data_IF_764730691727
#
_entry.id   IF_764730691727
#
_cell.length_a   1.000
_cell.length_b   1.000
_cell.length_c   1.000
_cell.angle_alpha   90.00
_cell.angle_beta   90.00
_cell.angle_gamma   90.00
#
_symmetry.space_group_name_H-M   'P 1'
#
loop_
_entity.id
_entity.type
_entity.pdbx_description
1 polymer ?
#
# COMPACT_ATOMS: atom_id res chain seq x y z
N UNK A 1 16.13 -6.12 -5.75
CA UNK A 1 15.31 -5.71 -6.82
C UNK A 1 14.30 -5.60 -5.55
N UNK A 2 13.18 -4.47 -6.19
CA UNK A 2 12.64 -4.32 -4.88
C UNK A 2 10.88 -5.04 -5.39
N UNK A 3 10.80 -6.00 -4.49
CA UNK A 3 9.95 -7.15 -4.06
C UNK A 3 8.38 -6.77 -4.91
N UNK A 4 8.13 -5.50 -4.52
CA UNK A 4 6.86 -5.43 -5.23
C UNK A 4 6.56 -5.27 -6.76
N UNK A 5 8.33 -4.43 -7.06
CA UNK A 5 7.92 -4.35 -8.53
C UNK A 5 8.20 -5.41 -9.39
N UNK A 6 8.51 -6.53 -8.53
CA UNK A 6 8.55 -8.24 -9.18
C UNK A 6 7.66 -8.52 -9.54
N UNK A 7 6.19 -8.30 -8.77
CA UNK A 7 4.78 -9.09 -8.75
C UNK A 7 4.26 -8.77 -10.38
N UNK A 8 3.48 -9.62 -10.71
CA UNK A 8 2.95 -9.75 -12.30
C UNK A 8 2.14 -8.28 -12.19
N UNK A 9 2.28 -8.00 -13.50
CA UNK A 9 0.76 -7.09 -13.88
C UNK A 9 1.60 -5.50 -12.92
N UNK A 10 2.25 -5.46 -11.85
CA UNK A 10 3.06 -4.15 -11.68
C UNK A 10 3.40 -3.53 -12.81
N UNK A 11 2.94 -1.86 -12.70
CA UNK A 11 3.46 -0.97 -14.17
C UNK A 11 4.64 -0.30 -13.11
N UNK A 12 4.55 0.08 -12.06
CA UNK A 12 4.98 0.87 -10.94
C UNK A 12 4.87 0.89 -9.61
N UNK A 13 6.25 0.82 -9.16
CA UNK A 13 6.58 0.70 -7.49
C UNK A 13 7.65 2.25 -6.72
N UNK A 14 6.43 2.94 -6.29
CA UNK A 14 7.25 3.83 -5.35
C UNK A 14 7.58 3.81 -3.72
N UNK A 15 8.54 3.60 -3.19
CA UNK A 15 8.41 3.61 -1.46
C UNK A 15 9.04 4.61 -1.29
N UNK A 16 8.57 5.58 -0.35
CA UNK A 16 8.53 7.13 0.23
C UNK A 16 8.48 7.02 1.78
N UNK A 17 9.22 7.37 2.52
CA UNK A 17 9.10 7.65 3.88
C UNK A 17 8.75 9.07 4.07
N UNK A 18 7.59 9.24 5.00
CA UNK A 18 6.83 10.77 5.09
C UNK A 18 6.70 10.92 6.81
N UNK A 19 7.47 11.78 7.02
CA UNK A 19 7.17 12.49 8.34
C UNK A 19 6.17 12.98 8.34
N UNK A 20 5.32 12.62 9.92
CA UNK A 20 4.11 12.89 10.00
C UNK A 20 4.00 13.79 10.99
N UNK A 21 4.78 14.15 11.90
CA UNK A 21 4.90 15.12 13.05
C UNK A 21 4.52 16.45 12.30
N UNK A 22 3.66 17.73 12.80
CA UNK A 22 3.27 18.65 12.57
C UNK A 22 2.06 18.64 11.22
N UNK A 23 1.35 17.46 10.76
CA UNK A 23 0.35 17.54 10.08
C UNK A 23 -0.62 17.55 11.15
N UNK A 24 -1.65 18.83 10.61
CA UNK A 24 -3.10 18.84 11.51
C UNK A 24 -4.38 18.49 10.96
N UNK A 25 -5.75 18.22 11.48
CA UNK A 25 -6.24 17.84 10.64
C UNK A 25 -6.90 18.53 9.69
N UNK A 26 -6.99 20.04 9.59
CA UNK A 26 -7.09 20.78 9.37
C UNK A 26 -6.78 20.93 7.68
N UNK A 27 -5.58 20.32 7.94
CA UNK A 27 -4.14 20.38 6.74
C UNK A 27 -5.17 18.58 5.82
N UNK A 28 -5.85 17.93 6.12
CA UNK A 28 -6.32 17.28 4.60
C UNK A 28 -7.49 17.49 4.63
N UNK A 29 -7.90 18.89 4.72
CA UNK A 29 -8.70 19.38 3.82
C UNK A 29 -8.09 20.19 2.39
N UNK A 30 -6.72 20.52 2.71
CA UNK A 30 -5.94 21.02 1.62
C UNK A 30 -6.13 19.87 0.57
N UNK A 31 -6.01 20.94 -1.12
CA UNK A 31 -5.64 19.94 -2.35
C UNK A 31 -4.53 19.75 -2.71
N UNK A 32 -4.32 18.56 -3.21
CA UNK A 32 -2.54 18.30 -3.80
C UNK A 32 -2.02 16.98 -3.23
N UNK A 33 -0.69 17.39 -2.80
CA UNK A 33 -0.22 16.41 -1.88
C UNK A 33 -0.74 15.88 -0.64
N UNK A 34 -1.47 16.64 0.17
CA UNK A 34 -2.73 16.39 1.24
C UNK A 34 -3.65 15.21 1.01
N UNK A 35 -4.04 15.26 0.08
CA UNK A 35 -5.27 14.17 -0.99
C UNK A 35 -4.38 13.00 -0.68
N UNK A 36 -3.48 12.57 -0.61
CA UNK A 36 -2.89 11.62 -0.64
C UNK A 36 -1.79 10.99 1.07
N UNK A 37 -2.35 11.76 1.81
CA UNK A 37 -2.56 11.43 3.43
C UNK A 37 -3.36 10.60 3.54
N UNK A 38 -2.99 9.38 4.57
CA UNK A 38 -3.72 8.24 5.01
C UNK A 38 -5.08 9.13 5.75
N UNK A 39 -5.90 9.44 5.32
CA UNK A 39 -7.04 10.66 6.00
C UNK A 39 -7.64 9.55 7.20
N UNK A 40 -7.83 8.71 7.25
CA UNK A 40 -8.90 7.95 8.17
C UNK A 40 -7.64 7.09 9.53
N UNK A 41 -6.49 7.53 9.24
CA UNK A 41 -5.49 7.21 10.63
C UNK A 41 -5.43 8.47 10.96
N UNK A 42 -4.97 9.27 10.45
CA UNK A 42 -4.96 10.71 11.05
C UNK A 42 -6.12 11.39 11.65
N UNK A 43 -7.37 11.18 10.99
CA UNK A 43 -8.34 11.33 11.98
C UNK A 43 -8.34 11.21 13.13
N UNK A 44 -8.51 9.57 13.17
CA UNK A 44 -7.85 8.43 14.58
C UNK A 44 -7.11 9.04 16.14
N UNK A 45 -5.65 9.30 15.05
CA UNK A 45 -4.96 10.08 15.71
C UNK A 45 -4.83 11.40 16.66
N UNK A 46 -5.78 12.13 15.45
CA UNK A 46 -5.94 14.01 15.68
C UNK A 46 -4.77 14.47 15.03
N UNK A 47 -4.78 14.10 14.01
CA UNK A 47 -3.23 14.88 13.38
C UNK A 47 -1.90 13.73 13.18
N UNK A 48 -1.44 14.08 12.77
CA UNK A 48 0.10 13.09 12.57
C UNK A 48 1.08 12.94 14.23
N UNK A 49 1.88 11.70 14.78
CA UNK A 49 1.92 12.16 16.01
C UNK A 49 3.63 12.23 16.47
N UNK A 50 4.29 12.75 17.16
CA UNK A 50 5.31 13.49 17.26
C UNK A 50 6.50 11.67 17.13
N UNK A 51 7.43 12.25 16.36
CA UNK A 51 8.24 11.14 15.16
C UNK A 51 7.97 10.03 14.77
N UNK A 52 6.65 10.05 13.98
CA UNK A 52 5.78 9.46 13.58
C UNK A 52 5.88 9.39 12.15
N UNK A 53 6.54 8.31 11.38
CA UNK A 53 6.85 8.60 10.24
C UNK A 53 5.65 7.27 9.38
N UNK A 54 5.68 7.29 8.32
CA UNK A 54 4.44 6.98 7.44
C UNK A 54 5.44 6.15 6.12
N UNK A 55 5.65 4.62 6.25
CA UNK A 55 6.29 4.26 5.21
C UNK A 55 5.13 4.35 4.05
N UNK A 56 5.27 5.17 3.06
CA UNK A 56 4.14 4.58 1.76
C UNK A 56 4.61 4.26 0.47
N UNK A 57 4.47 2.85 0.21
CA UNK A 57 4.51 2.72 -1.19
C UNK A 57 3.37 2.53 -2.05
N UNK A 58 3.65 3.32 -2.99
CA UNK A 58 2.42 3.25 -3.96
C UNK A 58 3.11 2.06 -5.23
N UNK A 59 1.93 1.82 -5.05
CA UNK A 59 2.34 0.66 -6.70
C UNK A 59 0.51 1.25 -7.62
N UNK A 60 1.26 0.76 -8.76
CA UNK A 60 0.49 0.76 -9.64
C UNK A 60 0.52 0.14 -10.76
N UNK A 61 -0.68 -0.97 -11.13
CA UNK A 61 -1.30 -2.17 -12.02
C UNK A 61 -1.50 -1.63 -13.59
N UNK A 62 -0.83 -2.59 -14.66
CA UNK A 62 -0.99 -2.47 -16.32
C UNK A 62 -2.80 -2.73 -15.97
N UNK A 63 -3.46 -3.43 -15.42
CA UNK A 63 -4.77 -3.95 -15.81
C UNK A 63 -4.59 -5.53 -16.68
N UNK A 64 -3.87 -5.59 -16.56
CA UNK A 64 -3.70 -7.05 -16.81
C UNK A 64 -4.52 -8.07 -15.73
N UNK A 65 -4.40 -9.72 -16.56
CA UNK A 65 -5.32 -10.42 -15.57
C UNK A 65 -4.28 -11.01 -14.37
N UNK A 66 -3.22 -10.94 -14.75
CA UNK A 66 -2.00 -11.02 -13.71
C UNK A 66 -2.28 -9.81 -12.55
N UNK A 67 -2.56 -8.49 -12.61
CA UNK A 67 -2.82 -7.38 -11.91
C UNK A 67 -3.73 -7.78 -10.77
N UNK A 68 -4.33 -8.12 -10.84
CA UNK A 68 -5.52 -8.47 -10.07
C UNK A 68 -5.49 -9.71 -8.92
N UNK A 69 -3.95 -10.67 -9.62
CA UNK A 69 -3.79 -12.01 -8.41
C UNK A 69 -2.57 -11.23 -7.80
N UNK A 70 -1.89 -9.75 -8.37
CA UNK A 70 -0.77 -9.41 -7.45
C UNK A 70 -1.80 -8.28 -6.50
N UNK A 71 -2.69 -7.67 -6.67
CA UNK A 71 -3.26 -6.69 -5.79
C UNK A 71 -3.98 -7.70 -5.08
N UNK A 72 -4.43 -9.06 -4.85
CA UNK A 72 -5.23 -9.97 -3.92
C UNK A 72 -4.29 -10.44 -3.20
N UNK A 73 -3.01 -10.92 -3.49
CA UNK A 73 -1.96 -11.12 -2.53
C UNK A 73 -1.14 -10.15 -1.77
N UNK A 74 -1.21 -9.07 -2.11
CA UNK A 74 -1.08 -7.86 -1.53
C UNK A 74 -1.97 -7.79 -0.61
N UNK A 75 -3.63 -7.71 -0.85
CA UNK A 75 -4.65 -7.45 0.43
C UNK A 75 -4.72 -8.27 1.32
N UNK A 76 -4.24 -9.82 1.11
CA UNK A 76 -4.36 -11.00 1.79
C UNK A 76 -2.39 -10.57 2.49
N UNK A 77 -1.34 -10.12 2.16
CA UNK A 77 -0.34 -10.35 2.66
C UNK A 77 -0.14 -8.53 3.93
N UNK A 78 -1.25 -7.26 3.26
CA UNK A 78 -1.24 -6.48 4.20
C UNK A 78 -2.24 -6.77 5.26
N UNK A 79 -3.37 -7.49 5.21
CA UNK A 79 -3.98 -8.19 5.91
C UNK A 79 -4.07 -9.23 7.20
N UNK A 80 -2.96 -9.97 6.89
CA UNK A 80 -1.85 -11.19 7.60
C UNK A 80 -0.99 -10.19 8.39
N UNK A 81 -0.27 -9.16 7.86
CA UNK A 81 0.66 -8.52 8.54
C UNK A 81 -0.31 -7.33 9.32
N UNK A 82 -1.09 -6.86 9.15
CA UNK A 82 -2.12 -6.32 10.35
C UNK A 82 -2.85 -6.79 11.07
N UNK A 83 -3.40 -8.34 11.04
CA UNK A 83 -3.58 -9.18 12.06
C UNK A 83 -2.68 -9.63 13.50
N UNK A 84 -1.42 -9.53 12.69
CA UNK A 84 -0.47 -9.70 13.51
C UNK A 84 0.00 -8.46 14.59
N UNK A 85 -0.75 -7.78 14.59
CA UNK A 85 -0.68 -6.24 15.47
C UNK A 85 0.36 -5.21 14.96
N UNK A 86 0.73 -5.15 13.69
CA UNK A 86 1.29 -4.18 13.11
C UNK A 86 0.40 -3.23 12.79
N UNK A 87 0.68 -1.86 12.74
CA UNK A 87 -0.32 -0.58 12.09
C UNK A 87 0.16 -0.59 10.15
N UNK A 88 -0.67 -1.33 9.59
CA UNK A 88 -0.54 -1.33 8.29
C UNK A 88 -1.73 -1.52 7.47
N UNK A 89 -1.74 -0.58 6.30
CA UNK A 89 -3.03 -0.64 5.65
C UNK A 89 -2.50 -0.46 4.12
N UNK A 90 -3.67 -1.01 3.53
CA UNK A 90 -3.64 -0.97 1.85
C UNK A 90 -5.05 0.14 1.55
N UNK A 91 -4.32 1.11 0.73
CA UNK A 91 -5.66 1.89 0.71
C UNK A 91 -5.41 2.34 -1.40
N UNK A 92 -7.27 1.89 -1.80
CA UNK A 92 -7.47 2.38 -3.39
C UNK A 92 -7.27 3.45 -3.47
N UNK A 93 -6.49 4.05 -4.28
CA UNK A 93 -5.84 5.81 -4.70
C UNK A 93 -6.50 6.18 -6.19
N UNK A 94 -7.37 7.07 -6.66
CA UNK A 94 -7.87 7.25 -8.04
C UNK A 94 -8.10 8.69 -8.19
N UNK A 95 -7.88 9.67 -9.42
CA UNK A 95 -8.22 10.60 -9.43
C UNK A 95 -9.87 10.52 -9.66
N UNK A 96 -10.55 12.25 -9.32
CA UNK A 96 -11.88 12.07 -10.08
C UNK A 96 -11.78 11.27 -11.49
N UNK A 97 -12.84 10.34 -12.03
CA UNK A 97 -13.29 9.74 -12.73
C UNK A 97 -12.94 10.45 -14.44
N UNK A 98 -13.18 11.58 -14.46
CA UNK A 98 -12.98 12.64 -15.07
C UNK A 98 -12.84 14.24 -14.86
N UNK A 99 -11.62 14.40 -15.62
CA UNK A 99 -11.38 16.25 -14.96
C UNK A 99 -11.41 16.99 -16.44
N UNK A 100 -10.51 16.56 -17.12
CA UNK A 100 -10.32 17.41 -18.99
C UNK A 100 -10.99 15.87 -19.67
N UNK A 101 -9.66 14.48 -19.16
CA UNK A 101 -9.84 13.29 -20.19
C UNK A 101 -10.60 12.53 -18.76
N UNK A 102 -10.95 11.66 -19.44
CA UNK A 102 -11.72 9.92 -19.40
C UNK A 102 -10.23 9.53 -18.17
N UNK A 103 -9.92 9.75 -17.06
CA UNK A 103 -9.27 8.74 -16.21
C UNK A 103 -9.50 7.84 -15.90
N UNK A 104 -10.59 7.14 -15.71
CA UNK A 104 -10.97 5.94 -15.00
C UNK A 104 -10.57 4.78 -16.23
N UNK A 105 -10.06 3.69 -16.00
CA UNK A 105 -9.32 2.90 -16.14
C UNK A 105 -8.07 3.05 -16.98
N UNK A 106 -7.27 4.23 -16.37
CA UNK A 106 -5.82 4.60 -16.34
C UNK A 106 -5.26 3.89 -16.15
N UNK A 107 -4.86 3.06 -14.63
CA UNK A 107 -4.31 2.31 -14.09
C UNK A 107 -4.91 2.50 -12.70
N UNK A 108 -4.66 1.40 -11.82
CA UNK A 108 -5.55 0.81 -10.80
C UNK A 108 -4.46 1.18 -10.06
N UNK A 109 -4.15 2.11 -8.82
CA UNK A 109 -3.00 2.51 -7.85
C UNK A 109 -4.00 2.39 -6.27
N UNK A 110 -3.03 1.76 -5.55
CA UNK A 110 -2.92 1.32 -4.47
C UNK A 110 -1.62 2.15 -3.67
N UNK A 111 -2.21 2.42 -2.26
CA UNK A 111 -0.78 2.80 -1.63
C UNK A 111 -1.11 1.25 -0.11
N UNK A 112 -0.07 1.00 0.27
CA UNK A 112 0.32 0.14 1.40
C UNK A 112 0.78 1.09 1.80
N UNK A 113 0.96 1.04 3.59
CA UNK A 113 0.99 2.76 4.42
C UNK A 113 0.98 1.75 5.46
N UNK A 114 2.48 1.79 5.98
CA UNK A 114 2.96 1.32 7.07
C UNK A 114 3.32 2.38 8.21
N UNK A 115 2.75 2.46 9.36
CA UNK A 115 2.73 3.80 10.42
C UNK A 115 4.12 2.94 11.26
N UNK A 116 4.97 4.07 11.77
CA UNK A 116 5.88 3.37 12.92
C UNK A 116 6.27 4.95 13.65
N UNK A 117 6.79 4.63 15.04
CA UNK A 117 7.73 5.92 15.44
C UNK A 117 8.84 5.95 16.21
N UNK A 118 9.68 6.96 15.01
CA UNK A 118 11.45 6.29 14.94
C UNK A 118 11.43 7.22 16.85
N UNK A 119 12.54 6.39 17.08
CA UNK A 119 12.87 6.45 18.25
C UNK A 119 14.30 7.58 18.56
N UNK A 120 15.03 7.86 17.31
CA UNK A 120 16.05 8.82 16.97
C UNK A 120 15.61 9.30 15.49
N UNK A 121 16.68 10.37 15.37
CA UNK A 121 16.49 10.87 13.79
C UNK A 121 17.27 10.22 12.70
N UNK A 122 17.73 9.00 12.96
CA UNK A 122 18.46 8.35 11.99
C UNK A 122 17.94 7.22 11.47
N UNK A 123 16.54 6.93 11.61
CA UNK A 123 15.50 6.17 10.73
C UNK A 123 16.15 4.61 10.56
N UNK A 124 16.26 4.26 11.26
CA UNK A 124 16.99 2.82 11.27
C UNK A 124 15.52 1.93 11.65
N UNK A 125 14.89 2.51 12.04
CA UNK A 125 13.40 1.34 12.50
C UNK A 125 12.78 1.43 10.87
N UNK A 126 12.64 2.85 10.39
CA UNK A 126 11.84 2.44 9.04
C UNK A 126 12.84 1.85 7.90
N UNK A 127 13.95 1.51 8.09
CA UNK A 127 14.98 0.65 7.12
C UNK A 127 14.76 -0.32 7.42
N UNK A 128 14.79 -0.88 8.55
CA UNK A 128 14.22 -2.19 9.08
C UNK A 128 13.54 -2.50 8.92
N UNK A 129 12.18 -1.83 8.81
CA UNK A 129 10.86 -2.25 8.23
C UNK A 129 10.69 -2.37 6.87
N UNK A 130 11.23 -1.39 6.14
CA UNK A 130 11.50 -1.52 4.75
C UNK A 130 12.09 -2.46 4.48
N UNK A 131 13.50 -3.05 4.80
CA UNK A 131 13.69 -4.41 4.33
C UNK A 131 13.41 -5.56 5.21
N UNK A 132 12.40 -5.70 6.22
CA UNK A 132 11.56 -6.91 6.14
C UNK A 132 10.02 -7.09 5.26
N UNK A 133 9.90 -6.14 5.03
CA UNK A 133 8.62 -5.80 4.26
C UNK A 133 9.26 -6.31 3.01
N UNK A 134 10.29 -6.06 2.42
CA UNK A 134 10.74 -6.39 1.47
C UNK A 134 10.80 -8.05 1.03
N UNK A 135 11.70 -8.20 2.26
CA UNK A 135 11.87 -10.26 2.01
C UNK A 135 10.80 -10.46 2.37
N UNK A 136 9.79 -10.12 3.16
CA UNK A 136 8.05 -11.16 3.58
C UNK A 136 7.73 -10.83 2.15
N UNK A 137 7.47 -10.15 1.34
CA UNK A 137 6.91 -9.91 -0.24
C UNK A 137 7.91 -10.76 -1.03
N UNK A 138 8.99 -11.06 -0.55
CA UNK A 138 9.40 -11.90 -2.20
C UNK A 138 9.31 -12.80 -1.99
N UNK A 139 9.63 -14.00 -0.52
CA UNK A 139 9.50 -14.97 0.30
C UNK A 139 8.13 -15.96 0.67
N UNK A 140 7.28 -14.67 0.60
CA UNK A 140 5.33 -14.88 0.42
C UNK A 140 5.39 -15.30 -0.91
N UNK A 141 5.63 -14.30 -2.01
CA UNK A 141 5.36 -14.64 -3.61
C UNK A 141 6.06 -16.06 -4.08
N UNK A 142 7.28 -16.46 -3.44
CA UNK A 142 8.28 -17.66 -4.02
C UNK A 142 7.11 -18.79 -3.50
N UNK A 143 6.54 -18.98 -2.37
CA UNK A 143 6.18 -19.62 -1.39
C UNK A 143 4.67 -19.99 -2.17
N UNK A 144 3.91 -19.03 -2.53
CA UNK A 144 2.75 -19.00 -3.60
C UNK A 144 2.91 -18.80 -5.04
N UNK A 145 4.43 -19.02 -5.28
CA UNK A 145 4.12 -18.58 -6.97
C UNK A 145 3.25 -19.83 -7.81
N UNK A 146 2.95 -20.83 -7.67
CA UNK A 146 2.23 -21.96 -8.26
C UNK A 146 0.61 -21.39 -8.31
N UNK A 147 0.28 -20.71 -7.23
CA UNK A 147 -0.89 -19.89 -7.21
C UNK A 147 -1.44 -18.71 -8.42
N UNK A 148 -0.22 -18.09 -8.79
CA UNK A 148 -0.12 -17.05 -9.87
C UNK A 148 0.36 -17.55 -11.28
N UNK A 149 1.05 -19.13 -11.20
CA UNK A 149 0.88 -19.80 -12.44
C UNK A 149 -0.31 -20.49 -12.61
N UNK A 150 -0.91 -21.45 -11.82
CA UNK A 150 -2.05 -21.90 -11.89
C UNK A 150 -3.52 -21.43 -11.14
N UNK A 151 -3.98 -19.63 -11.10
CA UNK A 151 -5.07 -19.59 -10.28
C UNK A 151 -6.17 -20.20 -10.58
N UNK A 152 -7.15 -19.99 -8.89
CA UNK A 152 -8.34 -20.48 -8.93
C UNK A 152 -9.08 -20.01 -10.23
N UNK A 153 -10.45 -20.10 -10.66
CA UNK A 153 -11.22 -19.97 -11.52
C UNK A 153 -12.50 -19.21 -10.31
N UNK A 154 -13.00 -18.11 -11.27
CA UNK A 154 -13.93 -17.66 -10.03
C UNK A 154 -15.43 -18.80 -10.39
N UNK A 155 -15.81 -19.08 -9.52
CA UNK A 155 -17.31 -20.20 -10.02
C UNK A 155 -18.50 -19.05 -10.04
N UNK A 156 -18.44 -18.41 -9.37
CA UNK A 156 -19.41 -17.46 -9.04
C UNK A 156 -20.25 -17.79 -7.61
N UNK A 157 -19.57 -18.41 -6.75
CA UNK A 157 -19.80 -18.83 -5.32
C UNK A 157 -19.44 -17.49 -4.67
N UNK A 158 -19.78 -16.44 -4.18
CA UNK A 158 -19.54 -15.32 -3.02
C UNK A 158 -19.74 -15.68 -1.66
N UNK A 159 -20.30 -16.67 -1.23
CA UNK A 159 -20.54 -16.61 0.18
C UNK A 159 -19.60 -17.81 0.79
N UNK A 160 -19.07 -18.43 0.06
CA UNK A 160 -17.96 -19.56 -0.17
C UNK A 160 -16.39 -19.19 0.03
N UNK A 161 -15.68 -17.74 -0.54
CA UNK A 161 -14.62 -17.45 -0.48
C UNK A 161 -14.34 -16.40 0.54
#
# INVERSE_FOLDING_TARGET
MDAVSALPGVAGCFCSPKPLAGIELSDLSLPGEFGDLPQVALIRTNGGQEREVLIQTEVIFDRSAEAWLSLEFLAWWVRDWARSGRPIQMRPMSLPPRVHDIQLGRMLKFFIEYFLIEESDRYESTLAVVAEMAESIASNYEFYRDCFDNPAEFTGDIENI
#
